data_IF_333245887006
#
_entry.id   IF_333245887006
#
_cell.length_a   1.000
_cell.length_b   1.000
_cell.length_c   1.000
_cell.angle_alpha   90.00
_cell.angle_beta   90.00
_cell.angle_gamma   90.00
#
_symmetry.space_group_name_H-M   'P 1'
#
loop_
_entity.id
_entity.type
_entity.pdbx_description
1 polymer ?
#
# COMPACT_ATOMS: atom_id res chain seq x y z
N UNK A 1 -48.84 39.09 27.20
CA UNK A 1 -48.93 39.52 26.10
C UNK A 1 -47.81 40.76 26.78
N UNK A 2 -46.15 40.30 25.98
CA UNK A 2 -45.14 41.09 25.98
C UNK A 2 -45.84 42.13 23.92
N UNK A 3 -44.81 43.37 24.35
CA UNK A 3 -44.85 44.28 22.99
C UNK A 3 -43.45 44.26 22.57
N UNK A 4 -43.78 44.23 20.98
CA UNK A 4 -42.15 43.93 20.20
C UNK A 4 -41.54 45.47 19.65
N UNK A 5 -40.35 44.90 19.98
CA UNK A 5 -39.32 46.07 19.31
C UNK A 5 -39.17 46.48 17.95
N UNK A 6 -38.89 47.96 17.70
CA UNK A 6 -38.69 48.37 16.40
C UNK A 6 -38.00 47.79 15.58
N UNK A 7 -37.72 48.21 14.62
CA UNK A 7 -36.70 47.34 13.50
C UNK A 7 -35.47 48.59 13.21
N UNK A 8 -34.37 47.75 13.47
CA UNK A 8 -33.20 48.86 13.02
C UNK A 8 -32.46 48.63 11.55
N UNK A 9 -32.15 49.87 11.35
CA UNK A 9 -31.50 50.66 10.36
C UNK A 9 -30.11 49.94 10.02
N UNK A 10 -29.77 49.55 8.84
CA UNK A 10 -28.77 49.22 8.12
C UNK A 10 -27.69 49.97 7.56
N UNK A 11 -26.30 50.20 7.37
CA UNK A 11 -25.72 51.07 6.85
C UNK A 11 -25.47 50.79 5.04
N UNK A 12 -25.66 51.62 4.50
CA UNK A 12 -25.51 51.77 3.08
C UNK A 12 -24.50 51.18 2.24
N UNK A 13 -24.24 50.90 1.16
CA UNK A 13 -23.72 50.59 -0.16
C UNK A 13 -23.09 52.06 -0.59
N UNK A 14 -21.37 51.76 -0.38
CA UNK A 14 -20.93 52.54 -1.71
C UNK A 14 -20.51 52.58 -2.81
N UNK A 15 -20.93 52.69 -4.02
CA UNK A 15 -20.14 53.20 -5.38
C UNK A 15 -19.28 51.71 -5.91
N UNK A 16 -20.16 51.54 -6.95
CA UNK A 16 -19.63 50.64 -8.25
C UNK A 16 -18.34 51.29 -8.59
N UNK A 17 -16.93 51.10 -8.79
CA UNK A 17 -15.82 51.84 -9.21
C UNK A 17 -15.54 50.69 -10.45
N UNK A 18 -15.28 51.45 -11.90
CA UNK A 18 -15.28 50.97 -12.97
C UNK A 18 -13.45 50.51 -13.48
N UNK A 19 -13.50 49.19 -13.97
CA UNK A 19 -12.43 48.66 -13.93
C UNK A 19 -11.34 48.80 -15.59
N UNK A 20 -10.45 49.61 -15.66
CA UNK A 20 -10.06 49.72 -16.64
C UNK A 20 -9.68 48.20 -17.53
N UNK A 21 -10.29 48.32 -18.95
CA UNK A 21 -9.32 47.38 -19.62
C UNK A 21 -7.83 47.29 -20.04
N UNK A 22 -7.62 46.07 -19.90
CA UNK A 22 -5.83 46.20 -20.53
C UNK A 22 -6.53 45.31 -21.57
N UNK A 23 -5.87 45.77 -22.60
CA UNK A 23 -5.76 45.10 -23.51
C UNK A 23 -3.89 44.55 -24.02
N UNK A 24 -4.24 43.12 -24.24
CA UNK A 24 -3.05 42.50 -24.45
C UNK A 24 -3.03 42.04 -26.02
N UNK A 25 -1.67 42.72 -26.33
CA UNK A 25 -1.22 41.62 -27.78
C UNK A 25 -0.90 40.79 -27.58
N UNK A 26 -1.43 39.83 -28.75
CA UNK A 26 -0.84 38.15 -28.92
C UNK A 26 0.55 37.62 -28.99
N UNK A 27 1.89 37.69 -27.82
CA UNK A 27 2.44 37.10 -27.78
C UNK A 27 2.09 35.38 -28.62
N UNK A 28 3.01 34.90 -29.20
CA UNK A 28 2.86 33.64 -29.76
C UNK A 28 3.35 32.52 -28.32
N UNK A 29 2.42 31.42 -27.78
CA UNK A 29 2.98 30.55 -27.28
C UNK A 29 2.58 29.22 -28.53
N UNK A 30 3.77 28.67 -28.55
CA UNK A 30 4.26 27.93 -29.31
C UNK A 30 3.60 26.12 -28.42
N UNK A 31 2.18 25.90 -29.22
CA UNK A 31 1.09 24.52 -29.20
C UNK A 31 2.43 23.52 -28.96
N UNK A 32 3.04 23.33 -28.08
CA UNK A 32 3.60 21.63 -27.82
C UNK A 32 2.58 20.94 -27.79
N UNK A 33 2.65 20.54 -28.54
CA UNK A 33 1.44 19.35 -28.72
C UNK A 33 2.03 17.88 -28.37
N UNK A 34 2.77 18.07 -27.26
CA UNK A 34 3.30 16.52 -27.43
C UNK A 34 2.41 15.19 -26.91
N UNK A 35 2.77 13.82 -27.33
CA UNK A 35 2.45 12.92 -27.00
C UNK A 35 1.98 12.52 -25.44
N UNK A 36 1.19 12.25 -25.39
CA UNK A 36 0.48 11.54 -24.02
C UNK A 36 1.17 10.60 -23.93
N UNK A 37 2.13 10.45 -23.48
CA UNK A 37 2.96 8.75 -23.23
C UNK A 37 2.04 8.65 -22.39
N UNK A 38 1.44 7.26 -22.78
CA UNK A 38 0.54 6.58 -21.73
C UNK A 38 1.81 5.91 -21.09
N UNK A 39 1.78 5.92 -19.87
CA UNK A 39 2.63 5.42 -18.90
C UNK A 39 2.33 4.08 -19.03
N UNK A 40 3.14 2.83 -19.05
CA UNK A 40 2.56 1.90 -19.00
C UNK A 40 1.93 1.60 -17.51
N UNK A 41 0.60 0.88 -17.53
CA UNK A 41 -0.23 0.87 -16.58
C UNK A 41 0.46 -0.10 -15.54
N UNK A 42 0.92 0.11 -14.48
CA UNK A 42 1.80 -0.57 -13.69
C UNK A 42 0.63 -1.40 -13.00
N UNK A 43 0.51 -3.01 -12.70
CA UNK A 43 -0.33 -3.35 -12.13
C UNK A 43 -0.75 -3.30 -11.28
N UNK A 44 -2.37 -3.37 -10.98
CA UNK A 44 -2.96 -2.45 -9.89
C UNK A 44 -2.66 -2.62 -8.21
N UNK A 45 -2.61 -1.70 -7.33
CA UNK A 45 -2.60 -2.04 -6.26
C UNK A 45 -2.72 -2.78 -5.35
N UNK A 46 -1.46 -3.23 -4.10
CA UNK A 46 -1.88 -4.02 -2.97
C UNK A 46 -2.53 -3.16 -2.77
N UNK A 47 -4.16 -3.33 -2.39
CA UNK A 47 -4.79 -3.11 -1.13
C UNK A 47 -4.81 -4.05 -0.15
N UNK A 48 -5.25 -3.57 1.49
CA UNK A 48 -5.07 -4.41 2.13
C UNK A 48 -6.82 -4.94 1.79
N UNK A 49 -6.74 -6.28 1.64
CA UNK A 49 -7.88 -6.91 1.17
C UNK A 49 -8.33 -8.35 2.28
N UNK A 50 -9.49 -8.48 2.93
CA UNK A 50 -9.64 -9.35 3.10
C UNK A 50 -9.55 -10.87 2.56
N UNK A 51 -8.60 -11.93 3.17
CA UNK A 51 -8.56 -13.02 2.91
C UNK A 51 -8.31 -14.35 3.51
N UNK A 52 -9.49 -14.93 3.59
CA UNK A 52 -9.11 -16.38 4.33
C UNK A 52 -8.17 -17.30 3.98
N UNK A 53 -7.48 -17.21 5.61
CA UNK A 53 -6.33 -18.05 5.22
C UNK A 53 -6.99 -19.59 5.19
N UNK A 54 -6.57 -20.45 4.53
CA UNK A 54 -6.86 -22.00 4.30
C UNK A 54 -5.23 -22.41 4.70
N UNK A 55 -5.19 -23.25 5.82
CA UNK A 55 -4.32 -23.97 6.10
C UNK A 55 -4.83 -25.63 5.76
N UNK A 56 -3.60 -26.49 4.74
CA UNK A 56 -3.68 -27.68 4.24
C UNK A 56 -2.39 -28.39 4.71
N UNK A 57 -2.18 -29.53 5.17
CA UNK A 57 -1.19 -30.59 4.70
C UNK A 57 -1.40 -31.79 3.23
N UNK A 58 -0.26 -31.26 2.82
CA UNK A 58 -0.42 -31.85 1.00
C UNK A 58 1.01 -32.83 1.20
N UNK A 59 0.71 -33.62 -0.27
CA UNK A 59 2.41 -34.50 -0.31
C UNK A 59 2.89 -33.84 -1.67
N UNK A 60 4.41 -33.74 -1.28
CA UNK A 60 5.14 -32.90 -2.27
C UNK A 60 6.40 -33.79 -2.82
N UNK A 61 6.58 -33.76 -3.88
CA UNK A 61 8.22 -34.20 -4.39
C UNK A 61 9.19 -33.56 -3.50
N UNK A 62 10.26 -34.84 -3.25
CA UNK A 62 11.42 -34.17 -2.33
C UNK A 62 12.37 -33.53 -3.27
N UNK A 63 12.71 -34.15 -4.70
CA UNK A 63 13.63 -33.99 -5.75
C UNK A 63 13.31 -32.45 -6.50
N UNK A 64 12.31 -32.12 -6.57
CA UNK A 64 12.03 -30.59 -7.34
C UNK A 64 10.63 -29.55 -6.87
N UNK A 65 10.22 -30.29 -5.27
CA UNK A 65 9.32 -29.58 -4.64
C UNK A 65 8.46 -28.99 -5.17
N UNK A 66 7.14 -29.92 -6.13
CA UNK A 66 6.19 -29.99 -6.62
C UNK A 66 5.44 -30.37 -5.65
N UNK A 67 4.07 -29.45 -5.60
CA UNK A 67 2.66 -30.30 -4.81
C UNK A 67 2.08 -31.26 -5.47
N UNK A 68 1.88 -32.40 -4.69
CA UNK A 68 1.59 -34.00 -5.78
C UNK A 68 -0.20 -33.84 -5.68
N UNK A 69 -0.80 -33.67 -6.46
CA UNK A 69 -2.01 -34.22 -7.12
C UNK A 69 -2.64 -35.50 -6.53
N UNK A 70 -2.88 -35.64 -5.18
CA UNK A 70 -3.45 -37.05 -4.87
C UNK A 70 -4.85 -37.21 -5.26
N UNK A 71 -4.69 -39.07 -5.30
CA UNK A 71 -5.68 -39.26 -6.44
C UNK A 71 -6.89 -39.61 -5.47
N UNK A 72 -7.38 -38.25 -5.10
CA UNK A 72 -8.51 -38.64 -4.21
C UNK A 72 -9.82 -39.78 -4.87
N UNK A 73 -10.07 -40.16 -5.71
CA UNK A 73 -11.00 -41.21 -6.31
C UNK A 73 -10.33 -42.57 -5.66
N UNK A 74 -8.64 -42.99 -6.07
CA UNK A 74 -8.12 -44.10 -5.79
C UNK A 74 -8.71 -43.84 -4.05
N UNK A 75 -8.10 -42.70 -3.36
CA UNK A 75 -8.60 -42.57 -1.68
C UNK A 75 -10.18 -42.72 -1.30
N UNK A 76 -10.92 -41.80 -1.81
CA UNK A 76 -12.18 -41.80 -1.41
C UNK A 76 -13.03 -43.33 -1.88
N UNK A 77 -12.78 -43.98 -2.89
CA UNK A 77 -13.48 -44.93 -3.77
C UNK A 77 -13.26 -45.96 -3.94
N UNK A 78 -11.75 -46.23 -4.53
CA UNK A 78 -10.92 -47.15 -4.23
C UNK A 78 -10.33 -47.48 -3.12
N UNK A 79 -9.15 -47.53 -2.67
CA UNK A 79 -8.51 -48.70 -1.54
C UNK A 79 -8.82 -47.66 -0.13
N UNK A 80 -8.47 -46.08 -0.24
CA UNK A 80 -8.33 -45.59 1.52
C UNK A 80 -7.24 -45.79 1.58
N UNK A 81 -6.09 -46.00 0.78
CA UNK A 81 -4.96 -45.98 1.15
C UNK A 81 -4.17 -44.62 0.66
N UNK A 82 -3.94 -43.51 1.62
CA UNK A 82 -3.40 -42.54 1.02
C UNK A 82 -1.66 -42.33 0.46
N UNK A 83 -0.48 -43.51 0.41
CA UNK A 83 -0.12 -44.02 0.21
C UNK A 83 -0.08 -44.33 -1.73
N UNK A 84 -1.50 -45.21 -1.41
CA UNK A 84 -1.63 -45.25 -3.09
C UNK A 84 -1.73 -44.94 -3.97
N UNK A 85 -2.77 -43.50 -3.20
CA UNK A 85 -3.37 -42.61 -4.00
C UNK A 85 -2.31 -41.16 -4.19
N UNK A 86 -1.13 -41.11 -3.41
CA UNK A 86 0.49 -40.21 -3.74
C UNK A 86 0.83 -41.04 -5.02
N UNK A 87 1.02 -42.31 -4.90
CA UNK A 87 1.94 -42.51 -5.98
C UNK A 87 0.55 -42.93 -7.24
N UNK A 88 -0.58 -43.13 -7.37
CA UNK A 88 -1.31 -42.52 -8.22
C UNK A 88 -1.53 -41.34 -9.27
N UNK A 89 -1.17 -40.44 -8.17
CA UNK A 89 -1.12 -38.29 -8.07
C UNK A 89 0.07 -38.52 -9.30
N UNK A 90 1.25 -39.40 -8.74
CA UNK A 90 2.63 -38.69 -8.78
C UNK A 90 2.45 -39.58 -10.36
N UNK A 91 1.95 -41.22 -10.60
CA UNK A 91 1.85 -41.44 -11.77
C UNK A 91 1.19 -40.53 -13.14
N UNK A 92 -0.02 -40.14 -12.68
CA UNK A 92 -1.08 -39.07 -13.30
C UNK A 92 -0.28 -37.78 -13.96
N UNK A 93 0.52 -37.39 -12.68
CA UNK A 93 1.65 -36.14 -12.86
C UNK A 93 2.99 -36.64 -13.65
N UNK A 94 2.96 -37.92 -13.87
CA UNK A 94 4.35 -38.37 -14.89
C UNK A 94 5.18 -38.63 -14.50
N UNK A 95 5.27 -38.84 -13.20
CA UNK A 95 6.22 -39.43 -12.01
C UNK A 95 6.78 -40.73 -12.03
N UNK A 96 7.62 -41.44 -11.98
CA UNK A 96 7.53 -42.32 -11.21
C UNK A 96 7.00 -42.82 -9.83
N UNK A 97 5.88 -43.91 -9.55
CA UNK A 97 5.54 -44.13 -8.34
C UNK A 97 6.29 -44.19 -6.89
N UNK A 98 7.54 -44.67 -7.70
CA UNK A 98 8.49 -45.05 -6.76
C UNK A 98 9.51 -43.27 -6.15
N UNK A 99 8.88 -42.51 -6.94
CA UNK A 99 9.37 -40.93 -6.29
C UNK A 99 9.26 -40.43 -4.97
N UNK A 100 10.58 -40.03 -4.26
CA UNK A 100 10.41 -40.03 -3.10
C UNK A 100 9.82 -38.68 -2.81
N UNK A 101 8.83 -38.27 -1.69
CA UNK A 101 7.70 -37.34 -1.35
C UNK A 101 7.56 -37.67 0.33
N UNK A 102 7.54 -35.94 0.44
CA UNK A 102 6.83 -35.18 2.05
C UNK A 102 5.60 -35.00 2.16
N UNK A 103 4.96 -34.33 3.40
CA UNK A 103 4.27 -33.88 3.95
C UNK A 103 4.64 -32.68 4.03
N UNK A 104 4.15 -31.59 3.32
CA UNK A 104 4.39 -30.44 3.72
C UNK A 104 3.22 -29.66 4.13
N UNK A 105 2.87 -28.34 4.85
CA UNK A 105 2.00 -27.46 5.26
C UNK A 105 2.03 -26.07 3.90
N UNK A 106 0.73 -26.43 4.11
CA UNK A 106 0.68 -25.30 2.45
C UNK A 106 -0.67 -23.94 3.12
N UNK A 107 -0.39 -22.81 3.26
CA UNK A 107 -1.33 -21.87 2.91
C UNK A 107 -1.78 -21.25 1.73
N UNK A 108 -3.28 -21.42 1.33
CA UNK A 108 -4.11 -20.95 0.54
C UNK A 108 -4.77 -19.65 1.12
N UNK A 109 -4.16 -18.49 0.27
CA UNK A 109 -5.26 -17.26 0.70
C UNK A 109 -6.04 -16.97 -0.49
N UNK A 110 -7.58 -16.93 -0.19
CA UNK A 110 -8.64 -16.59 -0.97
C UNK A 110 -9.18 -14.91 -1.17
N UNK A 111 -9.30 -14.33 -1.88
CA UNK A 111 -9.83 -12.64 -1.98
C UNK A 111 -11.07 -13.14 -1.12
N UNK A 112 -11.82 -12.22 0.00
CA UNK A 112 -13.27 -12.03 0.25
C UNK A 112 -13.68 -10.81 -0.90
N UNK A 113 -14.56 -11.06 -1.77
CA UNK A 113 -15.73 -10.06 -1.63
C UNK A 113 -16.38 -9.98 -2.48
N UNK A 114 -17.27 -10.67 -1.74
CA UNK A 114 -18.76 -10.85 -1.33
C UNK A 114 -18.99 -10.97 0.39
N UNK A 115 -20.06 -10.97 0.69
CA UNK A 115 -20.53 -10.81 2.32
C UNK A 115 -19.91 -9.56 2.94
N UNK A 116 -20.31 -8.33 1.94
CA UNK A 116 -20.34 -7.17 2.15
C UNK A 116 -21.17 -6.95 3.64
N UNK A 117 -20.76 -6.86 4.80
CA UNK A 117 -21.79 -6.18 5.97
C UNK A 117 -22.61 -4.48 5.77
N UNK A 118 -23.61 -4.38 5.84
CA UNK A 118 -24.06 -3.02 5.94
C UNK A 118 -23.17 -1.89 6.59
N UNK A 119 -23.54 -0.84 6.22
CA UNK A 119 -22.49 0.48 7.04
C UNK A 119 -22.06 0.49 8.32
N UNK A 120 -23.54 -0.10 8.63
CA UNK A 120 -23.67 -0.12 10.39
C UNK A 120 -22.36 -0.82 11.24
N UNK A 121 -21.72 -2.03 10.15
CA UNK A 121 -21.42 -3.46 10.53
C UNK A 121 -19.98 -3.06 10.08
N UNK A 122 -19.80 -1.67 9.19
CA UNK A 122 -18.15 -1.55 9.23
C UNK A 122 -17.14 -1.66 10.53
N UNK A 123 -15.85 -1.87 10.33
CA UNK A 123 -15.18 -2.17 11.01
C UNK A 123 -14.78 -0.97 11.93
N UNK A 124 -15.08 -0.46 13.18
CA UNK A 124 -14.82 0.53 13.93
C UNK A 124 -13.09 0.63 14.12
N UNK A 125 -13.01 1.72 14.28
CA UNK A 125 -11.49 2.61 14.39
C UNK A 125 -10.49 1.28 15.55
N UNK A 126 -11.29 0.99 16.73
CA UNK A 126 -10.45 0.13 17.33
C UNK A 126 -10.16 -1.62 16.97
N UNK A 127 -10.90 -2.01 16.30
CA UNK A 127 -10.42 -3.05 15.45
C UNK A 127 -9.44 -3.27 14.53
N UNK A 128 -8.68 -1.68 14.06
CA UNK A 128 -7.28 -1.56 13.80
C UNK A 128 -6.62 -0.83 14.54
N UNK A 129 -7.29 -0.17 15.70
CA UNK A 129 -6.24 0.98 16.32
C UNK A 129 -6.03 0.61 17.63
N UNK A 130 -6.55 -0.51 18.26
CA UNK A 130 -6.75 -0.88 19.21
C UNK A 130 -7.85 -0.09 20.75
N UNK A 131 -7.37 0.96 20.94
CA UNK A 131 -8.39 2.03 21.60
C UNK A 131 -9.38 3.08 20.83
N UNK A 132 -8.92 2.99 19.43
CA UNK A 132 -10.34 2.99 18.61
C UNK A 132 -9.46 4.88 18.31
N UNK A 133 -8.74 5.55 18.66
CA UNK A 133 -7.56 6.63 18.62
C UNK A 133 -6.33 6.53 18.12
N UNK A 134 -6.11 7.04 16.95
CA UNK A 134 -4.39 6.67 16.18
C UNK A 134 -3.83 7.28 17.01
N UNK A 135 -3.04 6.44 17.65
CA UNK A 135 -1.76 6.34 18.90
C UNK A 135 -0.32 6.11 17.91
N UNK A 136 0.10 7.16 18.00
CA UNK A 136 1.31 6.74 17.22
C UNK A 136 2.32 6.31 18.20
N UNK A 137 2.19 6.06 19.77
CA UNK A 137 3.17 5.33 20.67
C UNK A 137 2.47 4.20 20.69
N UNK A 138 1.60 3.53 20.34
CA UNK A 138 1.05 1.62 20.12
C UNK A 138 1.31 1.26 18.52
N UNK A 139 1.84 0.01 18.77
CA UNK A 139 1.49 -0.36 17.89
C UNK A 139 0.51 -1.04 17.00
N UNK A 140 -0.37 -0.60 16.01
CA UNK A 140 -1.63 -1.61 15.38
C UNK A 140 -1.14 -2.06 14.25
N UNK A 141 -2.09 -2.80 14.15
CA UNK A 141 -2.00 -3.94 12.57
C UNK A 141 -1.22 -3.16 11.43
N UNK A 142 -1.29 -2.02 11.31
CA UNK A 142 -0.87 -1.34 10.45
C UNK A 142 0.99 -1.26 10.21
N UNK A 143 1.27 -1.40 11.88
CA UNK A 143 2.94 -1.82 11.71
C UNK A 143 3.13 -2.59 11.35
N UNK A 144 2.37 -3.72 11.64
CA UNK A 144 3.00 -5.61 10.98
C UNK A 144 2.93 -5.36 9.36
N UNK A 145 2.43 -4.36 8.67
CA UNK A 145 2.42 -3.96 7.24
C UNK A 145 3.23 -3.41 7.00
N UNK A 146 4.30 -2.48 7.90
CA UNK A 146 5.32 -1.99 7.53
C UNK A 146 4.98 -0.51 7.29
N UNK A 147 4.02 0.18 8.45
CA UNK A 147 3.96 1.56 8.36
C UNK A 147 4.15 2.30 9.67
N UNK A 148 4.84 1.21 10.55
CA UNK A 148 5.97 1.96 11.65
C UNK A 148 6.84 2.49 10.75
N UNK A 149 7.51 3.38 11.63
CA UNK A 149 8.81 4.12 11.14
C UNK A 149 9.78 2.79 11.46
N UNK A 150 10.83 2.74 10.42
CA UNK A 150 11.93 1.55 9.75
C UNK A 150 12.98 2.00 10.72
N UNK A 151 13.01 2.57 11.87
CA UNK A 151 13.48 2.74 12.83
C UNK A 151 13.40 3.78 14.02
N UNK A 152 14.71 4.35 14.85
CA UNK A 152 13.95 5.64 15.86
C UNK A 152 13.94 6.37 14.73
N UNK A 153 12.49 7.47 15.00
CA UNK A 153 11.88 9.03 14.88
C UNK A 153 13.33 9.71 14.37
N UNK A 154 14.97 10.13 15.32
CA UNK A 154 15.48 10.86 15.02
C UNK A 154 16.45 10.36 13.95
N UNK A 155 16.89 8.78 14.03
CA UNK A 155 17.62 8.68 12.68
C UNK A 155 16.59 8.79 11.22
N UNK A 156 15.55 8.29 11.46
CA UNK A 156 14.88 8.34 10.08
C UNK A 156 15.23 9.64 9.73
N UNK A 157 14.49 10.95 10.49
CA UNK A 157 14.28 11.91 10.20
C UNK A 157 15.70 12.67 9.92
N UNK A 158 16.84 12.10 10.52
CA UNK A 158 18.39 13.18 10.60
C UNK A 158 19.24 12.30 9.07
N UNK A 159 18.17 11.26 8.48
CA UNK A 159 18.98 10.93 6.86
C UNK A 159 18.44 12.27 6.16
N UNK A 160 17.58 13.37 6.49
CA UNK A 160 17.50 14.54 5.36
C UNK A 160 17.75 15.47 6.27
N UNK A 161 17.66 15.44 7.76
CA UNK A 161 17.88 16.58 8.39
C UNK A 161 19.23 16.91 9.50
N UNK A 162 19.51 17.98 9.54
CA UNK A 162 20.85 18.04 10.62
C UNK A 162 20.31 18.05 11.74
N UNK A 163 19.17 17.64 12.32
CA UNK A 163 19.08 17.70 13.51
C UNK A 163 18.70 18.64 14.26
N UNK A 164 19.02 20.08 13.34
CA UNK A 164 18.54 21.33 14.12
C UNK A 164 17.56 22.19 13.98
N UNK A 165 16.32 20.90 13.05
CA UNK A 165 15.05 21.49 12.82
C UNK A 165 13.69 20.88 14.31
N UNK A 166 13.06 21.86 14.25
CA UNK A 166 12.20 20.75 15.52
C UNK A 166 11.49 19.74 14.47
N UNK A 167 11.19 18.80 14.96
CA UNK A 167 10.20 17.68 14.32
C UNK A 167 8.87 17.93 14.52
N UNK A 168 8.49 18.12 13.44
CA UNK A 168 7.00 18.21 13.34
C UNK A 168 6.14 17.12 14.18
N UNK A 169 5.09 17.18 15.17
CA UNK A 169 4.60 16.50 15.96
C UNK A 169 2.83 15.86 15.93
N UNK A 170 2.50 16.48 14.40
CA UNK A 170 1.14 15.98 13.85
C UNK A 170 1.73 14.74 12.54
N UNK A 171 0.60 14.12 12.16
CA UNK A 171 0.84 13.15 10.93
C UNK A 171 0.38 14.03 9.50
N UNK A 172 0.11 15.19 9.84
CA UNK A 172 0.01 15.57 8.29
C UNK A 172 1.04 16.67 7.80
N UNK A 173 1.87 17.15 9.35
CA UNK A 173 2.83 18.05 8.84
C UNK A 173 4.48 16.65 8.65
N UNK A 174 4.27 15.77 9.01
CA UNK A 174 5.28 14.87 8.50
C UNK A 174 4.85 14.05 7.12
N UNK A 175 3.36 13.92 6.45
CA UNK A 175 3.40 13.19 5.76
C UNK A 175 2.76 14.01 4.35
N UNK A 176 2.95 15.61 4.42
CA UNK A 176 3.75 16.50 3.31
C UNK A 176 4.57 16.09 2.72
N UNK A 177 5.72 15.26 3.42
CA UNK A 177 6.69 15.00 2.29
C UNK A 177 6.47 14.36 1.22
N UNK A 178 5.17 13.59 1.19
CA UNK A 178 4.31 12.91 -0.39
C UNK A 178 4.08 14.04 -1.02
N UNK A 179 4.53 15.05 -0.95
CA UNK A 179 3.89 15.99 -2.07
C UNK A 179 5.39 16.64 -2.79
N UNK A 180 6.24 16.80 -1.47
CA UNK A 180 7.34 17.74 -1.45
C UNK A 180 8.33 17.17 -3.02
N UNK A 181 9.07 18.55 -3.60
CA UNK A 181 9.89 18.09 -4.74
C UNK A 181 8.75 17.75 -6.03
N UNK A 182 9.16 17.46 -7.22
CA UNK A 182 9.11 17.22 -8.61
C UNK A 182 8.33 15.67 -8.22
N UNK A 183 8.16 14.74 -7.12
CA UNK A 183 7.96 13.59 -7.41
C UNK A 183 6.81 13.04 -6.42
N UNK A 184 6.87 14.14 -4.66
CA UNK A 184 6.98 13.59 -3.54
C UNK A 184 8.06 12.02 -3.38
N UNK A 185 8.43 12.34 -1.82
CA UNK A 185 9.22 11.61 -1.49
C UNK A 185 8.18 10.38 -0.92
N UNK A 186 8.81 9.01 -1.39
CA UNK A 186 7.76 7.47 -1.10
C UNK A 186 8.11 7.16 0.10
N UNK A 187 7.15 6.02 0.25
CA UNK A 187 7.10 5.60 1.66
C UNK A 187 8.26 5.23 2.55
N UNK A 188 9.05 4.32 1.71
CA UNK A 188 10.14 3.55 1.87
C UNK A 188 11.28 4.25 2.44
N UNK A 189 11.46 5.54 2.33
CA UNK A 189 12.18 6.94 3.07
C UNK A 189 12.18 6.88 4.65
N UNK A 190 10.99 6.09 5.00
CA UNK A 190 10.46 6.40 6.43
C UNK A 190 9.96 4.94 6.74
N UNK A 191 9.58 4.30 6.21
CA UNK A 191 8.74 2.98 6.59
C UNK A 191 9.33 1.67 5.76
N UNK A 192 9.05 0.64 6.36
CA UNK A 192 9.29 -0.59 5.37
C UNK A 192 8.41 -1.17 4.63
N UNK A 193 7.45 -0.47 3.97
CA UNK A 193 6.66 -0.35 3.02
C UNK A 193 6.83 0.56 1.92
N UNK A 194 6.79 -0.03 0.43
CA UNK A 194 7.30 0.75 -0.57
C UNK A 194 5.60 0.64 -1.09
N UNK A 195 5.04 2.24 -2.00
CA UNK A 195 3.88 2.31 -2.62
C UNK A 195 4.35 2.96 -3.88
N UNK A 196 4.79 1.54 -4.91
CA UNK A 196 4.68 2.17 -5.91
C UNK A 196 3.67 2.76 -6.84
N UNK A 197 2.46 1.90 -6.75
CA UNK A 197 1.64 2.92 -7.74
C UNK A 197 0.97 4.14 -7.52
N UNK A 198 1.45 4.57 -6.27
CA UNK A 198 1.32 5.88 -6.01
C UNK A 198 2.58 7.04 -7.00
N UNK A 199 3.69 6.27 -7.59
CA UNK A 199 4.53 7.11 -8.42
C UNK A 199 5.23 8.40 -7.70
N UNK A 200 5.66 7.99 -6.35
CA UNK A 200 6.38 8.70 -5.52
C UNK A 200 8.03 8.04 -5.43
N UNK A 201 8.57 9.23 -5.32
CA UNK A 201 9.94 8.49 -5.15
C UNK A 201 10.57 7.57 -4.13
N UNK A 202 11.64 6.84 -5.04
CA UNK A 202 11.73 5.73 -3.65
C UNK A 202 13.72 6.49 -3.48
N UNK A 203 13.97 5.75 -2.72
CA UNK A 203 15.42 6.14 -2.12
C UNK A 203 16.63 5.49 -3.61
N UNK A 204 15.97 4.52 -4.32
CA UNK A 204 16.45 3.72 -5.44
C UNK A 204 16.50 4.46 -6.85
N UNK A 205 15.34 5.44 -6.80
CA UNK A 205 14.92 6.46 -8.23
C UNK A 205 16.23 7.62 -8.45
N UNK A 206 16.34 7.73 -9.70
CA UNK A 206 16.61 8.67 -9.93
C UNK A 206 16.56 10.38 -9.19
N UNK A 207 15.40 10.13 -8.94
CA UNK A 207 14.92 11.48 -8.15
C UNK A 207 15.01 11.74 -6.79
N UNK A 208 15.81 10.51 -6.11
CA UNK A 208 16.39 10.69 -4.97
C UNK A 208 17.36 11.76 -4.85
N UNK A 209 18.08 12.00 -5.66
CA UNK A 209 18.88 13.47 -5.31
C UNK A 209 18.28 14.84 -5.10
N UNK A 210 17.07 14.59 -5.69
CA UNK A 210 16.26 15.79 -4.77
C UNK A 210 16.18 15.98 -3.25
N UNK A 211 15.80 14.85 -2.74
CA UNK A 211 15.98 13.83 -1.30
C UNK A 211 16.92 14.29 -0.78
N UNK A 212 18.21 14.99 -0.28
CA UNK A 212 19.34 14.85 0.31
C UNK A 212 19.03 13.77 1.50
N UNK A 213 20.02 12.57 1.06
CA UNK A 213 20.21 12.04 2.58
C UNK A 213 21.42 12.55 3.02
N UNK A 214 21.97 13.47 4.39
CA UNK A 214 22.73 13.79 4.58
C UNK A 214 23.47 12.74 5.69
N UNK A 215 23.24 11.47 5.57
CA UNK A 215 23.18 10.09 6.79
C UNK A 215 22.52 9.46 5.58
N UNK A 216 23.09 8.75 5.18
CA UNK A 216 23.19 7.21 4.33
C UNK A 216 22.43 6.09 5.01
N UNK A 217 21.14 6.01 4.88
CA UNK A 217 20.23 4.84 5.52
C UNK A 217 20.40 3.26 4.74
N UNK A 218 20.92 2.25 4.77
CA UNK A 218 20.98 1.07 4.36
C UNK A 218 19.48 0.65 3.60
N UNK A 219 19.62 0.91 2.64
CA UNK A 219 17.82 0.89 1.41
C UNK A 219 19.08 -0.78 0.77
N UNK A 220 18.56 -1.71 0.69
CA UNK A 220 18.42 -2.55 -0.69
C UNK A 220 18.03 -2.33 -1.83
N UNK A 221 18.49 -1.94 -3.07
CA UNK A 221 18.53 -1.45 -3.83
C UNK A 221 17.81 -2.61 -4.54
N UNK A 222 16.50 -3.56 -4.93
CA UNK A 222 16.59 -4.16 -5.86
C UNK A 222 17.22 -4.09 -7.24
N UNK A 223 17.97 -5.21 -7.61
CA UNK A 223 18.57 -4.79 -8.71
C UNK A 223 17.33 -4.89 -10.04
N UNK A 224 17.31 -3.92 -11.13
CA UNK A 224 16.48 -3.68 -12.08
C UNK A 224 16.19 -4.85 -12.89
N UNK A 225 14.93 -4.77 -12.72
CA UNK A 225 14.23 -5.96 -13.17
C UNK A 225 14.18 -5.92 -14.91
N UNK A 226 14.83 -6.46 -15.53
CA UNK A 226 15.49 -6.50 -17.10
C UNK A 226 14.25 -7.38 -17.72
#
# INVERSE_FOLDING_TARGET
MPASPPPSTGPGRPASRSIPSISATPGARSSASGPCRSRPRRAPEPLAAGRPLLEAVQPKTVGDDRLIALDTFEYLKGTGNVVAAVEQGLADMGYPTSTAWEWVTTDTFQMINHGVNPASDAADCSQCHGSGVLDLSTDSMLDAMGYRLKGPKEEVCNQCHDGSKNLPRTWDRIHNHITKGSTGIGCYFCHDVARPERGLCSPCDPCASEYVDNVPYPHVCPAPDY
#
